data_IF_302866363430
#
_entry.id   IF_302866363430
#
_cell.length_a   1.000
_cell.length_b   1.000
_cell.length_c   1.000
_cell.angle_alpha   90.00
_cell.angle_beta   90.00
_cell.angle_gamma   90.00
#
_symmetry.space_group_name_H-M   'P 1'
#
loop_
_entity.id
_entity.type
_entity.pdbx_description
1 polymer ?
#
# COMPACT_ATOMS: atom_id res chain seq x y z
N UNK A 1 9.47 -7.69 20.71
CA UNK A 1 8.13 -6.79 20.10
C UNK A 1 6.88 -7.16 21.04
N UNK A 2 6.87 -6.21 22.10
CA UNK A 2 5.87 -6.32 22.61
C UNK A 2 4.14 -5.82 22.30
N UNK A 3 4.11 -5.38 20.73
CA UNK A 3 3.30 -5.17 19.86
C UNK A 3 2.99 -5.90 18.83
N UNK A 4 3.82 -7.27 18.30
CA UNK A 4 4.03 -7.78 17.47
C UNK A 4 4.13 -7.29 15.91
N UNK A 5 4.43 -6.13 15.90
CA UNK A 5 4.92 -5.14 15.05
C UNK A 5 5.93 -5.52 13.22
N UNK A 6 6.78 -6.50 14.12
CA UNK A 6 7.69 -7.43 13.57
C UNK A 6 7.29 -8.35 12.56
N UNK A 7 6.05 -8.74 12.88
CA UNK A 7 5.62 -10.10 12.09
C UNK A 7 4.28 -9.88 11.68
N UNK A 8 4.00 -9.64 10.62
CA UNK A 8 2.58 -10.13 10.28
C UNK A 8 1.66 -10.64 10.35
N UNK A 9 0.25 -10.77 10.41
CA UNK A 9 -0.41 -11.54 11.38
C UNK A 9 -0.47 -12.94 10.42
N UNK A 10 -0.70 -14.14 10.94
CA UNK A 10 -1.16 -15.48 9.93
C UNK A 10 -2.46 -15.37 9.14
N UNK A 11 -2.33 -15.36 8.04
CA UNK A 11 -3.26 -15.44 6.72
C UNK A 11 -3.66 -17.09 6.54
N UNK A 12 -5.24 -16.67 6.19
CA UNK A 12 -5.98 -18.06 6.21
C UNK A 12 -5.34 -18.82 4.98
N UNK A 13 -4.66 -18.09 3.52
CA UNK A 13 -3.48 -18.52 2.50
C UNK A 13 -2.39 -17.61 2.95
N UNK A 14 -1.57 -18.56 2.74
CA UNK A 14 -0.23 -18.29 2.85
C UNK A 14 0.07 -17.38 1.09
N UNK A 15 -0.26 -16.24 0.97
CA UNK A 15 -0.01 -15.82 -0.34
C UNK A 15 1.04 -14.83 -0.25
N UNK A 16 2.17 -15.11 -1.25
CA UNK A 16 3.34 -14.63 -1.76
C UNK A 16 3.57 -13.81 -2.78
N UNK A 17 3.47 -12.28 -2.04
CA UNK A 17 3.84 -10.89 -3.09
C UNK A 17 5.17 -11.26 -3.79
N UNK A 18 6.08 -11.95 -3.16
CA UNK A 18 7.40 -12.28 -4.24
C UNK A 18 7.36 -13.15 -5.00
N UNK A 19 6.12 -13.88 -5.63
CA UNK A 19 5.89 -14.34 -6.31
C UNK A 19 4.98 -13.40 -7.26
N UNK A 20 4.40 -13.18 -7.07
CA UNK A 20 3.15 -11.92 -8.23
C UNK A 20 3.84 -10.61 -8.28
N UNK A 21 4.30 -10.14 -7.74
CA UNK A 21 5.15 -8.65 -7.86
C UNK A 21 6.24 -8.78 -8.45
N UNK A 22 7.56 -9.56 -7.72
CA UNK A 22 8.93 -9.77 -7.83
C UNK A 22 8.87 -10.46 -9.49
N UNK A 23 8.16 -11.81 -9.01
CA UNK A 23 9.34 -12.75 -10.40
C UNK A 23 8.22 -12.76 -11.16
N UNK A 24 6.95 -12.35 -11.16
CA UNK A 24 5.91 -12.65 -12.34
C UNK A 24 5.37 -10.98 -12.96
N UNK A 25 5.88 -9.82 -12.15
CA UNK A 25 5.99 -8.30 -12.60
C UNK A 25 4.61 -7.79 -12.71
N UNK A 26 3.36 -8.21 -11.74
CA UNK A 26 2.37 -7.77 -11.53
C UNK A 26 2.50 -6.78 -10.91
N UNK A 27 1.58 -5.77 -11.28
CA UNK A 27 1.52 -3.83 -11.05
C UNK A 27 0.36 -4.18 -9.27
N UNK A 28 0.94 -3.75 -8.43
CA UNK A 28 -0.10 -3.24 -7.41
C UNK A 28 -1.64 -3.12 -7.42
N UNK A 29 -2.04 -2.45 -8.37
CA UNK A 29 -2.96 -2.01 -9.02
C UNK A 29 -3.88 -2.79 -9.62
N UNK A 30 -3.00 -4.08 -10.27
CA UNK A 30 -3.61 -5.03 -11.15
C UNK A 30 -4.40 -5.69 -10.00
N UNK A 31 -4.19 -6.30 -8.90
CA UNK A 31 -5.06 -6.64 -7.80
C UNK A 31 -5.91 -5.84 -6.74
N UNK A 32 -5.00 -4.58 -6.57
CA UNK A 32 -5.75 -3.56 -5.87
C UNK A 32 -6.23 -2.50 -6.45
N UNK A 33 -7.39 -3.20 -7.23
CA UNK A 33 -8.09 -1.98 -8.50
C UNK A 33 -8.51 -0.85 -8.14
N UNK A 34 -8.79 -0.86 -6.96
CA UNK A 34 -10.06 0.49 -6.81
C UNK A 34 -9.29 1.72 -5.48
N UNK A 35 -8.08 0.94 -5.22
CA UNK A 35 -7.10 2.12 -4.68
C UNK A 35 -6.71 3.53 -4.78
N UNK A 36 -6.42 3.80 -6.12
CA UNK A 36 -6.64 5.11 -6.97
C UNK A 36 -8.08 5.47 -7.07
N UNK A 37 -9.09 4.90 -7.21
CA UNK A 37 -10.06 5.66 -7.37
C UNK A 37 -11.24 5.56 -6.07
N UNK A 38 -11.01 4.98 -5.16
CA UNK A 38 -11.74 4.74 -3.67
C UNK A 38 -11.15 5.20 -2.33
N UNK A 39 -12.05 5.31 -1.08
CA UNK A 39 -11.43 5.72 -0.47
C UNK A 39 -10.53 4.03 0.35
N UNK A 40 -10.64 2.94 0.09
CA UNK A 40 -10.66 2.00 0.21
C UNK A 40 -9.54 1.27 -0.49
N UNK A 41 -8.60 0.46 -0.45
CA UNK A 41 -7.54 -0.60 -1.13
C UNK A 41 -8.53 -1.81 -1.07
N UNK A 42 -9.27 -2.04 -2.07
CA UNK A 42 -9.68 -3.74 -2.47
C UNK A 42 -8.86 -4.71 -2.42
N UNK A 43 -9.32 -5.71 -1.56
CA UNK A 43 -8.23 -7.31 -2.08
C UNK A 43 -9.11 -7.66 -3.09
N UNK A 44 -8.84 -8.71 -3.87
CA UNK A 44 -9.07 -9.42 -4.92
C UNK A 44 -10.21 -10.59 -4.26
N UNK A 45 -11.41 -10.84 -5.35
CA UNK A 45 -12.28 -12.14 -4.85
C UNK A 45 -11.44 -13.48 -5.18
N UNK A 46 -12.06 -14.17 -4.68
CA UNK A 46 -11.38 -15.61 -4.42
C UNK A 46 -11.93 -15.98 -6.56
N UNK A 47 -12.66 -15.51 -7.38
CA UNK A 47 -12.68 -15.73 -8.67
C UNK A 47 -11.82 -15.36 -9.38
N UNK A 48 -11.59 -14.06 -9.05
CA UNK A 48 -10.22 -13.15 -9.58
C UNK A 48 -8.58 -14.25 -9.67
N UNK A 49 -8.33 -14.61 -8.52
CA UNK A 49 -7.34 -15.54 -8.31
C UNK A 49 -7.69 -16.85 -9.06
N UNK A 50 -8.69 -17.54 -8.97
CA UNK A 50 -8.71 -18.48 -9.87
C UNK A 50 -8.99 -18.49 -11.49
N UNK A 51 -8.84 -17.03 -11.52
CA UNK A 51 -8.76 -16.80 -13.43
C UNK A 51 -7.37 -17.80 -13.65
N UNK A 52 -6.05 -17.32 -12.58
CA UNK A 52 -5.20 -18.21 -13.75
C UNK A 52 -5.33 -18.87 -12.78
N UNK A 53 -5.32 -19.50 -11.23
CA UNK A 53 -5.05 -20.30 -10.57
C UNK A 53 -6.30 -22.06 -10.36
N UNK A 54 -6.49 -21.42 -11.76
CA UNK A 54 -7.20 -22.77 -12.20
C UNK A 54 -6.80 -23.91 -12.79
N UNK A 55 -5.34 -23.04 -13.53
CA UNK A 55 -5.13 -24.02 -14.13
C UNK A 55 -3.38 -24.59 -13.50
N UNK A 56 -2.55 -23.38 -12.70
CA UNK A 56 -1.70 -23.01 -12.47
C UNK A 56 -1.74 -23.40 -10.90
N UNK A 57 -0.07 -24.35 -10.28
CA UNK A 57 0.32 -24.49 -9.11
C UNK A 57 -0.32 -25.94 -8.50
N UNK A 58 -0.91 -26.90 -9.33
CA UNK A 58 -1.47 -28.01 -9.17
C UNK A 58 -0.51 -28.35 -7.71
N UNK A 59 0.84 -28.13 -7.29
CA UNK A 59 1.29 -29.20 -6.63
C UNK A 59 1.33 -27.72 -5.02
N UNK A 60 0.49 -27.13 -5.00
CA UNK A 60 0.83 -26.16 -3.69
C UNK A 60 -0.81 -26.32 -3.17
N UNK A 61 -0.27 -26.59 -1.63
CA UNK A 61 -1.46 -26.69 -0.53
C UNK A 61 -2.08 -25.28 -0.68
N UNK A 62 -1.73 -24.04 -0.60
CA UNK A 62 -2.34 -22.93 -0.46
C UNK A 62 -3.11 -23.07 -2.29
N UNK A 63 -3.08 -23.25 -2.86
CA UNK A 63 -3.42 -23.44 -4.14
C UNK A 63 -4.65 -24.31 -4.28
N UNK A 64 -4.74 -25.63 -3.22
CA UNK A 64 -5.75 -26.41 -2.92
C UNK A 64 -6.58 -25.85 -1.98
N UNK A 65 -5.96 -24.81 -1.20
CA UNK A 65 -6.98 -24.33 -0.22
C UNK A 65 -7.75 -22.70 -0.68
N UNK A 66 -7.51 -22.34 -1.74
CA UNK A 66 -8.00 -21.00 -2.86
C UNK A 66 -8.91 -21.62 -3.44
N UNK A 67 -8.56 -22.97 -4.52
CA UNK A 67 -9.99 -23.59 -4.80
C UNK A 67 -10.58 -24.36 -4.31
N UNK A 68 -10.27 -24.80 -2.74
CA UNK A 68 -11.45 -24.77 -2.10
C UNK A 68 -12.38 -23.78 -1.59
N UNK A 69 -12.10 -22.46 -0.99
CA UNK A 69 -12.93 -21.60 -1.31
C UNK A 69 -13.75 -21.13 -2.21
N UNK A 70 -13.12 -21.18 -3.63
CA UNK A 70 -14.13 -21.35 -4.82
C UNK A 70 -15.31 -22.11 -4.66
N UNK A 71 -14.74 -23.36 -4.87
CA UNK A 71 -15.75 -24.60 -4.81
C UNK A 71 -16.91 -24.46 -3.74
N UNK A 72 -16.88 -23.74 -2.62
CA UNK A 72 -17.57 -23.62 -1.82
C UNK A 72 -18.31 -22.24 -1.46
N UNK A 73 -18.24 -21.72 -2.51
CA UNK A 73 -18.34 -20.08 -2.56
C UNK A 73 -18.53 -18.94 -1.59
N UNK A 74 -17.41 -19.43 -0.52
CA UNK A 74 -16.42 -18.74 0.29
C UNK A 74 -15.88 -17.75 -0.10
N UNK A 75 -15.90 -16.05 0.53
CA UNK A 75 -14.49 -15.36 0.71
C UNK A 75 -13.76 -15.75 1.76
N UNK A 76 -12.31 -15.37 1.36
CA UNK A 76 -11.11 -15.44 2.30
C UNK A 76 -11.16 -14.72 3.08
N UNK A 77 -11.13 -15.33 4.15
CA UNK A 77 -11.49 -13.65 6.13
C UNK A 77 -9.76 -13.68 5.93
N UNK A 78 -8.89 -12.41 5.14
CA UNK A 78 -7.97 -12.40 5.16
C UNK A 78 -7.74 -11.25 6.62
N UNK A 79 -6.77 -11.43 7.13
CA UNK A 79 -6.46 -10.87 8.32
C UNK A 79 -6.00 -9.54 7.94
N UNK A 80 -6.25 -8.54 8.75
CA UNK A 80 -5.83 -6.87 8.09
C UNK A 80 -4.70 -6.85 8.52
N UNK A 81 -3.48 -6.29 8.15
CA UNK A 81 -1.98 -5.57 8.59
C UNK A 81 -2.07 -4.37 8.59
N UNK A 82 -2.91 -3.48 7.57
CA UNK A 82 -2.77 -2.28 8.50
C UNK A 82 -3.94 -1.49 8.80
N UNK A 83 -3.80 -1.12 10.07
CA UNK A 83 -5.20 -0.60 10.28
C UNK A 83 -4.95 0.41 11.24
N UNK A 84 -5.83 1.92 10.99
CA UNK A 84 -6.32 3.05 11.70
C UNK A 84 -7.17 2.51 12.47
N UNK A 85 -7.34 3.28 13.64
CA UNK A 85 -8.52 3.35 15.01
C UNK A 85 -10.05 3.63 13.92
N UNK A 86 -10.98 3.41 14.12
CA UNK A 86 -12.42 3.76 13.58
C UNK A 86 -12.68 5.15 13.25
N UNK A 87 -12.56 5.81 14.55
CA UNK A 87 -12.57 7.20 14.39
C UNK A 87 -11.58 8.25 13.01
N UNK A 88 -10.54 7.50 12.63
CA UNK A 88 -9.75 8.03 11.61
C UNK A 88 -10.33 7.62 10.12
N UNK A 89 -10.33 8.72 9.41
CA UNK A 89 -11.05 8.59 7.98
C UNK A 89 -9.63 9.35 7.45
N UNK A 90 -9.07 7.92 6.58
CA UNK A 90 -7.93 7.96 5.60
C UNK A 90 -8.63 7.04 4.33
N UNK A 91 -8.69 8.33 3.37
CA UNK A 91 -8.79 8.04 1.98
C UNK A 91 -7.55 7.50 0.80
N UNK A 92 -7.50 6.61 0.58
CA UNK A 92 -6.36 6.12 -0.57
C UNK A 92 -6.35 6.74 -1.62
N UNK A 93 -7.12 7.36 -2.23
CA UNK A 93 -7.24 7.74 -3.78
C UNK A 93 -6.37 9.14 -3.35
N UNK A 94 -7.26 10.48 -2.67
CA UNK A 94 -6.83 11.39 -2.18
C UNK A 94 -5.04 11.10 -1.95
N UNK A 95 -4.47 10.47 -1.59
CA UNK A 95 -2.92 10.22 -1.42
C UNK A 95 -2.09 9.83 -2.33
N UNK A 96 -2.85 8.75 -3.24
CA UNK A 96 -2.28 7.91 -4.37
C UNK A 96 -1.82 9.45 -5.51
N UNK A 97 -3.23 10.05 -5.69
CA UNK A 97 -3.14 11.08 -6.44
C UNK A 97 -2.34 12.62 -6.00
N UNK A 98 -2.14 12.44 -5.17
CA UNK A 98 -1.35 13.99 -4.71
C UNK A 98 0.25 13.30 -4.97
N UNK A 99 0.80 12.24 -5.23
CA UNK A 99 1.74 11.71 -4.85
C UNK A 99 2.36 11.22 -6.22
N UNK A 100 1.10 10.43 -7.30
CA UNK A 100 1.29 10.12 -8.73
C UNK A 100 1.67 11.06 -9.68
N UNK A 101 2.33 10.97 -10.60
CA UNK A 101 3.12 11.99 -11.87
C UNK A 101 3.77 12.67 -11.46
N UNK A 102 4.38 13.67 -12.33
CA UNK A 102 5.79 13.95 -12.30
C UNK A 102 5.69 14.89 -11.31
N UNK A 103 6.37 14.72 -10.37
CA UNK A 103 7.00 15.88 -9.37
C UNK A 103 8.23 15.90 -8.61
N UNK A 104 8.11 17.87 -8.49
CA UNK A 104 9.40 18.06 -8.03
C UNK A 104 9.98 17.26 -6.48
N UNK A 105 11.05 17.09 -6.37
CA UNK A 105 11.56 16.64 -4.92
C UNK A 105 11.87 17.85 -3.94
N UNK A 106 11.77 18.15 -3.13
CA UNK A 106 11.84 19.24 -2.36
C UNK A 106 12.80 18.78 -0.69
N UNK A 107 12.88 19.79 -0.29
CA UNK A 107 13.21 19.22 1.51
C UNK A 107 12.20 19.73 2.15
N UNK A 108 11.94 18.95 3.30
CA UNK A 108 10.92 18.84 3.89
C UNK A 108 10.80 20.17 4.32
N UNK A 109 11.51 20.95 4.67
CA UNK A 109 12.02 22.35 5.82
C UNK A 109 10.83 23.22 4.59
N UNK A 110 10.98 23.18 3.46
CA UNK A 110 10.24 23.71 2.02
C UNK A 110 8.84 24.09 2.79
N UNK A 111 8.07 24.91 3.12
CA UNK A 111 6.72 24.84 3.41
C UNK A 111 5.96 25.97 2.58
N UNK A 112 6.55 26.34 1.37
CA UNK A 112 5.96 26.72 -0.03
C UNK A 112 5.55 25.55 -1.29
N UNK A 113 5.53 24.65 -0.74
CA UNK A 113 5.14 23.62 -1.31
C UNK A 113 4.26 23.58 -2.58
N UNK A 114 4.25 23.54 -3.58
CA UNK A 114 2.62 23.18 -4.34
C UNK A 114 2.35 21.90 -4.31
N UNK A 115 1.36 21.29 -5.32
CA UNK A 115 0.98 20.19 -5.39
C UNK A 115 1.74 19.39 -6.53
N UNK A 116 2.91 20.43 -7.34
CA UNK A 116 3.59 19.45 -8.32
C UNK A 116 5.20 19.30 -7.17
N UNK A 117 5.21 19.07 -6.04
CA UNK A 117 6.07 18.72 -4.60
C UNK A 117 5.55 17.33 -4.26
N UNK A 118 6.93 16.87 -3.61
CA UNK A 118 6.77 15.89 -2.70
C UNK A 118 8.00 15.95 -2.07
N UNK A 119 7.55 15.79 -0.89
CA UNK A 119 8.65 15.68 0.42
C UNK A 119 10.06 14.73 -0.11
N UNK A 120 11.44 15.41 0.22
CA UNK A 120 12.48 14.47 0.10
C UNK A 120 12.52 12.79 0.44
N UNK A 121 12.17 13.14 1.99
CA UNK A 121 12.24 11.61 2.81
C UNK A 121 10.69 10.95 2.33
N UNK A 122 9.77 11.00 1.84
CA UNK A 122 8.85 10.68 0.95
C UNK A 122 9.33 9.86 -0.20
N UNK A 123 9.90 11.07 -1.21
CA UNK A 123 10.63 10.49 -2.70
C UNK A 123 11.55 9.45 -2.57
N UNK A 124 12.39 9.50 -1.52
CA UNK A 124 13.38 8.74 -0.95
C UNK A 124 13.07 7.22 -0.85
N UNK A 125 11.55 6.87 -0.39
CA UNK A 125 10.96 5.84 -0.25
C UNK A 125 10.65 5.41 -1.51
N UNK A 126 10.16 5.93 -2.63
CA UNK A 126 9.85 5.12 -3.98
C UNK A 126 11.19 5.87 -4.76
N UNK A 127 12.11 6.53 -4.85
CA UNK A 127 13.62 6.67 -5.75
C UNK A 127 14.55 7.05 -4.53
N UNK A 128 15.07 5.83 -4.26
CA UNK A 128 16.52 6.26 -3.19
C UNK A 128 17.52 7.00 -3.21
N UNK A 129 17.39 7.29 -4.36
CA UNK A 129 18.58 8.22 -4.89
C UNK A 129 17.87 9.32 -5.49
N UNK A 130 16.44 9.79 -4.93
CA UNK A 130 15.60 10.81 -5.14
C UNK A 130 16.79 12.42 -4.63
N UNK A 131 17.02 13.25 -5.52
CA UNK A 131 17.63 14.62 -4.93
C UNK A 131 16.72 15.73 -4.46
N UNK A 132 17.41 16.94 -4.11
CA UNK A 132 16.35 17.91 -3.99
C UNK A 132 16.08 18.93 -5.22
N UNK A 133 15.12 19.29 -5.84
CA UNK A 133 15.05 19.72 -7.43
C UNK A 133 15.34 19.13 -8.37
N UNK A 134 14.97 17.42 -8.56
CA UNK A 134 14.72 16.85 -9.37
C UNK A 134 13.62 16.65 -9.57
N UNK A 135 13.09 16.28 -10.97
CA UNK A 135 11.69 15.74 -11.62
C UNK A 135 11.58 14.51 -11.18
N UNK A 136 10.47 13.80 -10.71
CA UNK A 136 10.52 12.50 -10.71
C UNK A 136 8.80 11.99 -11.24
N UNK A 137 8.87 11.12 -12.09
CA UNK A 137 7.73 10.90 -12.52
C UNK A 137 7.29 9.42 -11.51
N UNK A 138 5.94 9.56 -10.51
CA UNK A 138 6.41 8.62 -9.95
C UNK A 138 4.66 7.89 -10.23
N UNK A 139 4.71 6.54 -10.45
CA UNK A 139 3.58 5.82 -10.73
C UNK A 139 2.62 5.69 -9.80
N UNK A 140 0.85 5.53 -9.97
CA UNK A 140 0.19 5.12 -8.66
C UNK A 140 0.48 4.05 -8.13
N UNK A 141 0.89 2.90 -8.63
CA UNK A 141 1.96 1.74 -7.41
C UNK A 141 2.83 2.39 -6.81
N UNK A 142 3.72 2.89 -7.16
CA UNK A 142 4.82 2.99 -6.28
C UNK A 142 4.92 4.08 -4.91
N UNK A 143 3.37 5.09 -5.18
CA UNK A 143 2.92 5.59 -4.22
C UNK A 143 2.73 4.62 -3.40
N UNK A 144 2.49 3.61 -3.25
CA UNK A 144 2.27 2.34 -1.64
C UNK A 144 3.35 2.04 -1.17
N UNK A 145 4.67 2.25 -1.61
CA UNK A 145 5.84 2.18 -1.05
C UNK A 145 6.37 3.33 0.39
N UNK A 146 5.61 4.12 0.20
CA UNK A 146 5.69 5.47 1.01
C UNK A 146 5.14 5.24 2.10
N UNK A 147 3.96 4.25 2.49
CA UNK A 147 3.31 3.68 3.41
C UNK A 147 3.90 2.65 4.18
N UNK A 148 3.23 1.61 2.79
CA UNK A 148 3.44 0.39 3.18
C UNK A 148 5.06 -0.49 2.98
N UNK A 149 6.05 0.20 2.32
CA UNK A 149 7.21 -0.19 2.05
C UNK A 149 7.49 -0.86 0.99
N UNK A 150 8.51 -1.56 0.53
CA UNK A 150 8.70 -2.57 -0.75
C UNK A 150 7.94 -3.85 -0.43
N UNK A 151 6.06 -3.86 -0.33
CA UNK A 151 5.43 -5.59 -0.02
C UNK A 151 6.03 -6.47 -1.04
N UNK A 152 6.12 -6.06 -2.54
CA UNK A 152 6.80 -7.15 -3.34
C UNK A 152 8.47 -7.78 -2.94
N UNK A 153 8.62 -7.26 -2.06
CA UNK A 153 9.54 -8.14 -1.57
C UNK A 153 9.67 -9.25 -0.02
N UNK A 154 8.55 -8.44 0.31
CA UNK A 154 7.91 -9.43 1.67
C UNK A 154 7.33 -10.85 1.59
N UNK A 155 8.35 -11.88 2.00
CA UNK A 155 7.64 -12.98 2.28
C UNK A 155 6.23 -13.56 2.78
N UNK A 156 6.22 -11.91 4.15
CA UNK A 156 5.26 -12.08 4.69
C UNK A 156 4.86 -10.18 5.21
N UNK A 157 3.75 -9.91 4.69
CA UNK A 157 3.52 -8.90 4.66
C UNK A 157 3.27 -8.16 6.09
N UNK A 158 4.07 -7.46 6.41
CA UNK A 158 4.17 -6.80 7.97
C UNK A 158 4.04 -5.29 7.99
N UNK A 159 3.11 -4.39 8.75
CA UNK A 159 3.42 -3.03 8.92
C UNK A 159 4.54 -2.76 9.24
N UNK A 160 4.82 -1.89 8.75
CA UNK A 160 6.61 -0.75 8.75
C UNK A 160 6.13 0.89 9.52
N UNK A 161 5.71 0.94 8.86
CA UNK A 161 4.79 2.43 9.91
C UNK A 161 3.86 2.41 10.43
N UNK A 162 3.84 2.69 12.01
CA UNK A 162 3.30 2.92 13.20
C UNK A 162 1.99 3.72 12.65
N UNK A 163 1.83 4.34 11.91
CA UNK A 163 0.76 5.06 11.79
C UNK A 163 0.02 5.71 12.65
N UNK A 164 0.52 6.49 13.33
CA UNK A 164 0.41 7.07 14.58
C UNK A 164 -0.08 8.60 14.29
N UNK A 165 -1.20 8.89 15.06
CA UNK A 165 -1.53 10.61 14.78
C UNK A 165 -0.29 11.22 14.47
N UNK A 166 0.68 11.32 14.76
CA UNK A 166 2.41 11.97 14.64
C UNK A 166 2.90 11.60 13.23
N UNK A 167 2.75 10.86 12.68
CA UNK A 167 3.34 10.02 11.48
C UNK A 167 2.48 10.97 10.37
N UNK A 168 1.21 11.35 10.82
CA UNK A 168 0.27 11.17 9.61
C UNK A 168 0.38 12.71 9.57
N UNK A 169 0.54 13.40 10.72
CA UNK A 169 0.57 15.31 11.23
C UNK A 169 1.99 15.47 10.76
N UNK A 170 2.94 14.77 10.66
CA UNK A 170 3.92 15.08 10.12
C UNK A 170 4.28 15.28 8.60
N UNK A 171 3.95 13.96 8.32
CA UNK A 171 3.78 13.72 6.45
C UNK A 171 3.13 15.02 5.75
N UNK A 172 1.84 15.39 6.84
CA UNK A 172 1.14 16.39 5.88
C UNK A 172 1.76 17.82 6.02
N UNK A 173 2.38 18.08 7.25
CA UNK A 173 3.36 19.08 6.87
C UNK A 173 4.36 19.42 6.10
N UNK A 174 5.27 18.39 6.12
CA UNK A 174 5.95 17.99 5.07
C UNK A 174 5.41 18.47 3.61
N UNK A 175 4.54 17.95 3.44
CA UNK A 175 4.11 17.71 2.07
C UNK A 175 2.40 19.24 1.82
N UNK A 176 2.49 20.18 2.91
CA UNK A 176 1.51 21.11 2.93
C UNK A 176 0.21 20.91 2.91
N UNK A 177 -0.09 19.79 3.25
CA UNK A 177 -1.38 19.18 3.19
C UNK A 177 -2.37 19.17 4.85
N UNK A 178 -3.31 19.51 4.75
CA UNK A 178 -4.25 19.80 5.41
C UNK A 178 -4.07 19.25 7.27
N UNK A 179 -4.11 19.82 7.62
CA UNK A 179 -3.62 19.31 9.56
C UNK A 179 -4.80 19.39 10.31
N UNK A 180 -5.71 19.93 9.68
CA UNK A 180 -7.22 20.34 11.14
C UNK A 180 -7.53 18.34 11.54
N UNK A 181 -8.19 19.14 12.38
CA UNK A 181 -9.13 17.83 13.63
C UNK A 181 -9.69 16.91 12.26
N UNK A 182 -10.72 17.80 11.85
CA UNK A 182 -11.62 17.44 10.81
C UNK A 182 -11.36 16.74 9.24
N UNK A 183 -10.08 16.93 9.43
CA UNK A 183 -9.60 16.37 7.93
C UNK A 183 -8.76 14.45 7.85
N UNK A 184 -9.20 14.27 9.48
CA UNK A 184 -8.73 12.93 9.79
C UNK A 184 -9.75 11.81 10.58
N UNK A 185 -10.40 13.19 11.21
CA UNK A 185 -11.40 12.78 12.36
C UNK A 185 -12.85 13.02 12.05
N UNK A 186 -13.58 12.06 12.74
CA UNK A 186 -15.69 12.33 12.18
C UNK A 186 -15.76 13.51 13.48
#
# INVERSE_FOLDING_TARGET
DIYGFNEGPEQPIAFPHTKHVQELGLDCTFCHRTVAKEASASIPSVEFCVTCHKIIGDNSEEIAKLRSYNANEKPIDWQRVHRVPDHVHFVHEAHIRFFSGSKNVVNTVDRNKVSSQIALDDAIRIYPNAKVGEIIDVKESQVCMTCHGDVGSMTKVKQIRPLKMADCVNCHRDNSAPTDCVTCHY
#
